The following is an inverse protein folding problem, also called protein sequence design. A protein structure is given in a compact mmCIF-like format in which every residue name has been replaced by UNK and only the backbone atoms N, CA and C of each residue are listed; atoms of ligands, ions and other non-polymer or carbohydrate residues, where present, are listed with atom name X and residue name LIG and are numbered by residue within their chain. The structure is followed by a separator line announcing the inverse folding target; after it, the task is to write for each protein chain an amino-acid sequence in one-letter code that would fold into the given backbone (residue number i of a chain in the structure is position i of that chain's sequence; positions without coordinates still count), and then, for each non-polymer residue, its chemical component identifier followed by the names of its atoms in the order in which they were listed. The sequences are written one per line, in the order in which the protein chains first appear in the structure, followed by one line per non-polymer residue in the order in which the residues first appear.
data_IF_708264501394
#
_entry.id   IF_708264501394
#
_cell.length_a   1.000
_cell.length_b   1.000
_cell.length_c   1.000
_cell.angle_alpha   90.00
_cell.angle_beta   90.00
_cell.angle_gamma   90.00
#
_symmetry.space_group_name_H-M   'P 1'
#
loop_
_entity.id
_entity.type
_entity.pdbx_description
1 polymer ?
#
# COMPACT_ATOMS: atom_id res chain seq x y z
N UNK A 1 11.31 11.56 10.26
CA UNK A 1 11.54 11.46 8.69
C UNK A 1 12.11 13.03 8.21
N UNK A 2 10.92 13.77 8.90
CA UNK A 2 11.24 14.79 7.92
C UNK A 2 12.34 16.01 8.72
N UNK A 3 11.98 15.96 9.88
CA UNK A 3 13.32 16.27 11.24
C UNK A 3 14.63 16.21 11.05
N UNK A 4 14.84 14.43 10.22
CA UNK A 4 16.08 13.96 10.51
C UNK A 4 16.53 13.93 8.82
N UNK A 5 16.19 13.78 8.00
CA UNK A 5 15.92 13.61 6.60
C UNK A 5 15.97 14.72 5.87
N UNK A 6 15.01 15.68 6.03
CA UNK A 6 14.87 17.13 5.36
C UNK A 6 13.78 16.72 4.21
N UNK A 7 13.23 15.55 4.06
CA UNK A 7 12.67 15.15 2.75
C UNK A 7 10.86 15.26 3.06
N UNK A 8 10.41 15.70 1.83
CA UNK A 8 8.65 15.36 2.01
C UNK A 8 8.11 14.41 2.72
N UNK A 9 7.42 14.60 3.41
CA UNK A 9 6.76 13.15 4.00
C UNK A 9 5.26 13.32 4.23
N UNK A 10 4.78 12.72 3.21
CA UNK A 10 3.22 12.44 2.93
C UNK A 10 2.50 11.10 4.14
N UNK A 11 1.76 11.61 4.31
CA UNK A 11 0.48 10.21 5.72
C UNK A 11 -0.52 9.70 4.81
N UNK A 12 -0.35 8.56 4.21
CA UNK A 12 -1.68 8.27 3.73
C UNK A 12 -2.09 7.09 5.09
N UNK A 13 -3.94 6.73 5.14
CA UNK A 13 -4.31 5.99 5.20
C UNK A 13 -4.21 4.58 5.30
N UNK A 14 -3.66 3.30 5.68
CA UNK A 14 -3.54 2.41 5.50
C UNK A 14 -5.01 1.76 5.42
N UNK A 15 -5.73 1.65 5.82
CA UNK A 15 -7.67 0.92 6.32
C UNK A 15 -7.67 0.75 4.70
N UNK A 16 -7.73 1.70 3.87
CA UNK A 16 -8.19 1.77 2.55
C UNK A 16 -6.86 1.07 1.58
N UNK A 17 -5.79 0.90 1.92
CA UNK A 17 -4.85 0.35 1.31
C UNK A 17 -4.56 -0.80 1.57
N UNK A 18 -5.16 -1.63 2.98
CA UNK A 18 -4.63 -3.12 3.20
C UNK A 18 -6.12 -3.87 2.79
N UNK A 19 -7.47 -2.85 2.55
CA UNK A 19 -8.82 -3.80 1.97
C UNK A 19 -8.73 -3.92 0.42
N UNK A 20 -7.87 -3.00 -0.25
CA UNK A 20 -7.84 -3.30 -1.94
C UNK A 20 -6.60 -4.21 -2.19
N UNK A 21 -5.33 -4.06 -1.51
CA UNK A 21 -4.49 -5.19 -1.67
C UNK A 21 -5.02 -6.31 -0.75
N UNK A 22 -5.69 -6.87 -0.04
CA UNK A 22 -6.24 -8.15 0.39
C UNK A 22 -7.34 -8.07 -1.04
N UNK A 23 -7.94 -7.34 -1.58
CA UNK A 23 -9.00 -8.04 -3.11
C UNK A 23 -8.28 -8.08 -3.85
N UNK A 24 -7.41 -7.14 -4.65
CA UNK A 24 -6.03 -7.50 -5.39
C UNK A 24 -5.49 -9.04 -5.30
N UNK A 25 -5.02 -9.21 -3.96
CA UNK A 25 -4.38 -10.60 -3.66
C UNK A 25 -5.28 -11.78 -3.88
N UNK A 26 -6.80 -11.49 -3.33
CA UNK A 26 -7.68 -12.30 -3.55
C UNK A 26 -8.22 -12.67 -4.99
N UNK A 27 -8.16 -11.69 -5.95
CA UNK A 27 -8.60 -11.71 -7.10
C UNK A 27 -6.90 -12.66 -8.44
N UNK A 28 -6.10 -12.63 -7.32
CA UNK A 28 -4.58 -12.87 -7.81
C UNK A 28 -4.60 -14.73 -7.66
N UNK A 29 -4.92 -15.12 -6.82
CA UNK A 29 -4.62 -16.76 -6.03
C UNK A 29 -5.44 -16.72 -5.13
N UNK A 30 -6.60 -16.56 -5.11
CA UNK A 30 -8.05 -16.58 -3.80
C UNK A 30 -6.95 -16.23 -2.48
N UNK A 31 -8.09 -17.24 -1.65
CA UNK A 31 -7.35 -17.44 0.41
C UNK A 31 -5.64 -17.98 0.57
N UNK A 32 -5.19 -19.14 -0.43
CA UNK A 32 -3.73 -19.13 -0.39
C UNK A 32 -2.47 -18.47 -0.77
N UNK A 33 -2.90 -17.15 -1.15
CA UNK A 33 -1.93 -16.06 -0.97
C UNK A 33 -1.93 -14.75 -0.16
N UNK A 34 -3.25 -15.09 0.69
CA UNK A 34 -3.57 -14.12 1.93
C UNK A 34 -2.68 -14.31 2.89
N UNK A 35 -0.90 -14.38 2.86
CA UNK A 35 -0.52 -14.31 3.71
C UNK A 35 -0.22 -12.70 4.09
N UNK A 36 0.08 -12.71 6.06
CA UNK A 36 0.16 -11.03 6.28
C UNK A 36 1.36 -10.44 5.14
N UNK A 37 2.64 -11.13 5.17
CA UNK A 37 3.41 -10.30 4.54
C UNK A 37 3.11 -10.23 3.36
N UNK A 38 2.62 -10.37 2.19
CA UNK A 38 2.21 -10.31 1.07
C UNK A 38 1.34 -8.91 0.85
N UNK A 39 0.04 -9.07 2.16
CA UNK A 39 -0.79 -8.13 2.00
C UNK A 39 -0.35 -6.54 2.49
N UNK A 40 0.98 -6.68 2.91
CA UNK A 40 1.95 -5.20 3.88
C UNK A 40 2.96 -5.09 2.68
N UNK A 41 3.31 -5.88 1.61
CA UNK A 41 4.02 -5.74 0.22
C UNK A 41 3.63 -5.15 -0.71
N UNK A 42 2.06 -5.57 -0.66
CA UNK A 42 0.83 -4.71 -2.07
C UNK A 42 0.29 -3.66 -1.04
N UNK A 43 0.19 -3.37 -0.28
CA UNK A 43 -0.52 -1.95 0.69
C UNK A 43 0.72 -0.99 0.20
N UNK A 44 1.74 -1.24 0.52
CA UNK A 44 2.73 -0.71 0.27
C UNK A 44 3.01 0.02 -1.47
N UNK A 45 2.59 -0.92 -2.37
CA UNK A 45 2.61 -0.80 -3.76
C UNK A 45 1.29 -0.21 -3.87
N UNK A 46 0.29 -0.34 -3.42
CA UNK A 46 -0.75 0.39 -3.50
C UNK A 46 -1.01 1.73 -3.03
N UNK A 47 -0.12 2.61 -2.17
CA UNK A 47 0.15 3.76 -1.46
C UNK A 47 1.04 4.73 -2.31
N UNK A 48 1.91 3.72 -3.33
CA UNK A 48 2.75 4.12 -3.47
C UNK A 48 2.50 4.50 -5.02
N UNK A 49 1.71 3.97 -5.73
CA UNK A 49 0.88 3.95 -6.89
C UNK A 49 -0.10 5.56 -6.97
N UNK A 50 -0.88 5.34 -5.83
CA UNK A 50 -2.07 6.52 -5.08
C UNK A 50 -1.16 7.60 -4.95
N UNK A 51 -0.04 7.52 -4.58
CA UNK A 51 0.80 8.73 -4.47
C UNK A 51 1.20 9.47 -5.89
N UNK A 52 1.68 8.50 -6.51
CA UNK A 52 1.95 8.74 -7.89
C UNK A 52 0.70 9.57 -9.05
N UNK A 53 -0.59 8.90 -8.86
CA UNK A 53 -1.65 9.55 -9.18
C UNK A 53 -2.01 10.61 -9.23
N UNK A 54 -1.97 10.88 -7.82
CA UNK A 54 -2.09 12.02 -7.20
C UNK A 54 -1.63 13.65 -6.97
N UNK A 55 -0.09 13.05 -7.95
CA UNK A 55 1.36 14.08 -8.25
C UNK A 55 0.92 14.37 -9.93
N UNK A 56 0.04 13.69 -10.73
CA UNK A 56 -0.22 13.93 -12.06
C UNK A 56 -1.80 14.44 -12.68
#
# INVERSE_FOLDING_TARGET
LHGRFKVAVETCDERLTTTDAKSMLFELGGYKKLTKDKIDSVSACVIFTSWIESQY
#
